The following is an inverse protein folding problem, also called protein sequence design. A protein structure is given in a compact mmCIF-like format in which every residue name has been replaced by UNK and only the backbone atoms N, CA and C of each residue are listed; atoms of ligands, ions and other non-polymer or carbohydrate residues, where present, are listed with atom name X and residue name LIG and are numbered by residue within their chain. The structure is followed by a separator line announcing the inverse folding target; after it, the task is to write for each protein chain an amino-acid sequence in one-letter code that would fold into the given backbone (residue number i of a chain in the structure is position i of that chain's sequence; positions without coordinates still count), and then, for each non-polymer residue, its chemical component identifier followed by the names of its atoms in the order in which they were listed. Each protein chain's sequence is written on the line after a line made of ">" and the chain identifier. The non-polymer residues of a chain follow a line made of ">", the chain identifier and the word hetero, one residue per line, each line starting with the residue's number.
data_IF_439656852915
#
_entry.id   IF_439656852915
#
_cell.length_a   1.000
_cell.length_b   1.000
_cell.length_c   1.000
_cell.angle_alpha   90.00
_cell.angle_beta   90.00
_cell.angle_gamma   90.00
#
_symmetry.space_group_name_H-M   'P 1'
#
loop_
_entity.id
_entity.type
_entity.pdbx_description
1 polymer ?
#
# COMPACT_ATOMS: atom_id res chain seq x y z
N UNK A 1 9.57 0.43 -4.86
CA UNK A 1 8.69 0.14 -5.59
C UNK A 1 8.64 1.63 -6.27
N UNK A 2 8.97 1.97 -6.30
CA UNK A 2 8.71 3.84 -7.14
C UNK A 2 8.33 3.37 -8.78
N UNK A 3 9.46 2.49 -9.07
CA UNK A 3 9.05 2.25 -10.73
C UNK A 3 7.90 1.76 -11.03
N UNK A 4 6.98 1.14 -9.57
CA UNK A 4 5.45 0.72 -9.99
C UNK A 4 4.29 1.64 -9.70
N UNK A 5 5.12 2.89 -9.62
CA UNK A 5 3.84 3.62 -9.30
C UNK A 5 3.61 4.60 -10.76
N UNK A 6 2.36 4.49 -11.16
CA UNK A 6 1.86 5.65 -12.35
C UNK A 6 0.38 5.91 -11.96
N UNK A 7 0.19 7.34 -12.35
CA UNK A 7 -0.88 8.02 -12.29
C UNK A 7 -1.72 7.15 -13.11
N UNK A 8 -3.15 6.67 -11.93
CA UNK A 8 -3.90 6.20 -12.41
C UNK A 8 -5.67 6.87 -13.06
N UNK A 9 -6.41 6.71 -13.52
CA UNK A 9 -7.47 6.98 -13.91
C UNK A 9 -8.46 6.72 -12.35
N UNK A 10 -9.54 7.61 -12.45
CA UNK A 10 -10.61 7.24 -11.45
C UNK A 10 -11.28 6.17 -10.96
N UNK A 11 -11.08 5.10 -11.84
CA UNK A 11 -11.48 3.99 -12.25
C UNK A 11 -9.90 2.95 -11.74
N UNK A 12 -9.29 2.91 -12.28
CA UNK A 12 -8.17 2.15 -11.86
C UNK A 12 -7.55 2.27 -10.55
N UNK A 13 -8.05 3.89 -9.75
CA UNK A 13 -7.27 4.05 -8.67
C UNK A 13 -8.01 3.34 -7.69
N UNK A 14 -9.32 2.73 -7.87
CA UNK A 14 -10.14 2.26 -6.84
C UNK A 14 -10.36 0.53 -6.95
N UNK A 15 -9.26 0.21 -7.16
CA UNK A 15 -9.21 -1.66 -7.53
C UNK A 15 -9.30 -2.07 -6.17
N UNK A 16 -8.21 -1.54 -5.22
CA UNK A 16 -8.72 -1.87 -3.70
C UNK A 16 -10.02 -1.66 -2.89
N UNK A 17 -10.17 -2.59 -2.76
CA UNK A 17 -11.60 -1.81 -1.56
C UNK A 17 -10.84 -0.88 -0.44
N UNK A 18 -12.02 0.05 -1.10
CA UNK A 18 -11.94 1.58 0.26
C UNK A 18 -12.96 1.23 1.33
N UNK A 19 -14.03 0.44 0.67
CA UNK A 19 -14.96 0.31 2.07
C UNK A 19 -14.75 -0.87 2.92
N UNK A 20 -14.46 -0.95 4.55
CA UNK A 20 -13.91 -1.77 5.19
C UNK A 20 -15.00 -3.42 4.94
N UNK A 21 -16.37 -2.84 4.71
CA UNK A 21 -17.10 -4.06 4.80
C UNK A 21 -17.26 -4.69 3.42
N UNK A 22 -16.56 -4.59 2.44
CA UNK A 22 -16.87 -4.91 0.91
C UNK A 22 -15.10 -5.82 1.16
N UNK A 23 -15.07 -6.83 0.69
CA UNK A 23 -14.19 -7.93 0.30
C UNK A 23 -14.09 -8.65 -0.91
N UNK A 24 -13.93 -7.37 -2.04
CA UNK A 24 -13.74 -8.15 -3.29
C UNK A 24 -12.51 -8.52 -3.80
N UNK A 25 -11.76 -7.51 -3.99
CA UNK A 25 -10.50 -6.88 -3.76
C UNK A 25 -9.00 -7.21 -3.00
N UNK A 26 -9.49 -7.00 -1.91
CA UNK A 26 -8.46 -6.79 -0.72
C UNK A 26 -8.46 -5.25 -0.55
N UNK A 27 -7.90 -4.51 0.65
CA UNK A 27 -7.74 -3.67 0.87
C UNK A 27 -6.24 -3.05 1.76
N UNK A 28 -5.83 -1.98 1.90
CA UNK A 28 -4.78 -1.49 3.03
C UNK A 28 -5.64 -1.41 4.09
N UNK A 29 -5.04 -1.58 5.42
CA UNK A 29 -5.65 -1.13 6.55
C UNK A 29 -4.19 -0.82 7.71
N UNK A 30 -4.70 0.07 9.38
CA UNK A 30 -3.39 0.33 9.26
C UNK A 30 -4.03 -0.70 10.57
N UNK A 31 -2.89 -1.39 11.11
CA UNK A 31 -2.77 -2.62 11.88
C UNK A 31 -1.88 -2.40 13.24
N UNK A 32 -1.77 -1.94 14.14
CA UNK A 32 -0.48 -1.59 15.39
C UNK A 32 0.26 -0.27 14.35
N UNK A 33 -0.33 0.49 13.86
CA UNK A 33 0.51 1.72 13.68
C UNK A 33 0.84 1.43 12.24
N UNK A 34 1.31 -0.25 11.50
CA UNK A 34 1.50 -0.38 10.54
C UNK A 34 0.56 -0.28 9.51
N UNK A 35 1.24 -0.11 8.31
CA UNK A 35 -0.10 -0.35 6.95
C UNK A 35 0.21 -1.60 6.70
N UNK A 36 -0.97 -2.28 6.35
CA UNK A 36 -1.06 -4.18 6.20
C UNK A 36 -2.15 -4.10 5.02
N UNK A 37 -1.60 -5.17 3.59
CA UNK A 37 -2.82 -5.58 3.10
C UNK A 37 -3.17 -6.62 3.59
N UNK A 38 -4.80 -6.45 3.55
CA UNK A 38 -5.80 -7.51 3.70
C UNK A 38 -6.57 -8.16 2.38
N UNK A 39 -6.33 -9.51 2.45
CA UNK A 39 -6.85 -9.87 1.31
C UNK A 39 -8.23 -9.77 1.48
N UNK A 40 -9.11 -10.51 0.24
CA UNK A 40 -10.53 -10.43 0.76
C UNK A 40 -10.67 -12.04 1.60
N UNK A 41 -10.02 -12.46 1.73
CA UNK A 41 -10.48 -14.03 2.70
C UNK A 41 -9.96 -13.38 3.98
N UNK A 42 -9.07 -12.29 4.24
CA UNK A 42 -8.70 -11.89 5.53
C UNK A 42 -7.55 -12.51 6.07
N UNK A 43 -6.63 -13.14 5.28
CA UNK A 43 -5.16 -12.90 5.16
C UNK A 43 -4.28 -11.24 5.37
N UNK A 44 -3.39 -11.33 6.35
CA UNK A 44 -2.62 -10.24 6.15
C UNK A 44 -1.42 -10.34 5.89
N UNK A 45 -1.07 -9.69 4.98
CA UNK A 45 0.22 -9.21 4.57
C UNK A 45 0.81 -8.07 5.28
N UNK A 46 2.07 -8.16 5.08
CA UNK A 46 2.93 -6.71 6.11
C UNK A 46 3.39 -6.78 4.75
N UNK A 47 3.47 -5.13 4.58
CA UNK A 47 4.48 -4.74 4.00
C UNK A 47 5.96 -4.44 3.91
N UNK A 48 7.04 -5.38 3.88
CA UNK A 48 8.40 -5.17 4.10
C UNK A 48 9.35 -4.74 3.39
N UNK A 49 9.10 -3.94 2.66
CA UNK A 49 9.66 -2.80 1.58
C UNK A 49 9.59 -1.17 2.29
N UNK A 50 10.45 -0.20 2.43
CA UNK A 50 10.32 0.54 2.68
C UNK A 50 8.98 1.46 1.95
N UNK A 51 8.03 2.51 2.41
CA UNK A 51 6.81 2.45 2.05
C UNK A 51 7.19 3.64 0.96
N UNK A 52 6.40 3.76 -0.18
CA UNK A 52 6.52 4.79 -1.56
C UNK A 52 7.00 6.24 -0.96
N UNK A 53 6.43 6.46 0.27
CA UNK A 53 6.88 8.10 0.47
C UNK A 53 8.34 8.10 1.57
N UNK A 54 8.51 6.78 1.68
CA UNK A 54 9.76 6.72 2.35
C UNK A 54 10.93 6.26 1.38
N UNK A 55 10.63 5.94 0.17
CA UNK A 55 11.49 5.84 -1.10
C UNK A 55 11.60 6.96 -1.75
N UNK A 56 11.08 8.31 -1.49
CA UNK A 56 10.60 9.39 -2.11
C UNK A 56 11.08 10.60 -1.33
N UNK A 57 10.88 10.65 -0.20
CA UNK A 57 11.37 11.85 0.57
C UNK A 57 11.70 11.14 2.06
N UNK A 58 12.28 9.90 1.60
CA UNK A 58 13.09 9.35 3.44
C UNK A 58 14.15 10.58 3.00
N UNK A 59 14.83 10.34 4.66
CA UNK A 59 16.42 10.73 4.33
C UNK A 59 17.18 10.05 3.31
N UNK A 60 17.63 11.07 2.59
CA UNK A 60 18.87 10.86 1.60
C UNK A 60 20.07 10.08 2.08
N UNK A 61 19.74 8.74 1.70
CA UNK A 61 20.93 7.63 2.18
C UNK A 61 22.69 8.77 2.25
N UNK A 62 22.90 8.93 2.92
CA UNK A 62 24.56 9.11 3.46
C UNK A 62 24.97 8.51 1.58
N UNK A 63 25.82 8.68 1.11
CA UNK A 63 26.43 7.89 0.30
C UNK A 63 27.79 7.43 1.06
N UNK A 64 28.23 6.32 0.78
CA UNK A 64 29.85 6.10 0.72
C UNK A 64 30.88 7.49 0.78
#
# INVERSE_FOLDING_TARGET
>A
NMNNLVPLCRYHNRINDDDPWRTKRGRIAMIRGAPWWISPRGYHIKNTDRGALEQLFGPRRAGP
#
